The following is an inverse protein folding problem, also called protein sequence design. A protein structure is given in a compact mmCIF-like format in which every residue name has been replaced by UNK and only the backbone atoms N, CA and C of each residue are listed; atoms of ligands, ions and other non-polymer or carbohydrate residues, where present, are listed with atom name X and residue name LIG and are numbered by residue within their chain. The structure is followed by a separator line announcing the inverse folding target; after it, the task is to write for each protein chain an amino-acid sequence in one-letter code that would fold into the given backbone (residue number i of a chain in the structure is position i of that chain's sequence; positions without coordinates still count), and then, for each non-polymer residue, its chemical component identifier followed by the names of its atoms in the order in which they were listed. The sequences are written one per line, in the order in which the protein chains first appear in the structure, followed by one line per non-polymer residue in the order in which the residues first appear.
data_IF_167539381199
#
_entry.id   IF_167539381199
#
_cell.length_a   1.000
_cell.length_b   1.000
_cell.length_c   1.000
_cell.angle_alpha   90.00
_cell.angle_beta   90.00
_cell.angle_gamma   90.00
#
_symmetry.space_group_name_H-M   'P 1'
#
loop_
_entity.id
_entity.type
_entity.pdbx_description
1 polymer ?
#
# COMPACT_ATOMS: atom_id res chain seq x y z
N UNK A 1 -21.26 12.49 0.27
CA UNK A 1 -19.88 12.05 0.26
C UNK A 1 -19.84 10.88 0.84
N UNK A 2 -19.50 9.76 -0.07
CA UNK A 2 -19.49 8.61 -0.40
C UNK A 2 -18.62 7.95 1.41
N UNK A 3 -19.17 7.86 2.02
CA UNK A 3 -18.64 7.72 3.75
C UNK A 3 -18.74 6.65 4.02
N UNK A 4 -19.05 5.95 2.96
CA UNK A 4 -19.21 4.14 3.67
C UNK A 4 -18.30 2.97 3.17
N UNK A 5 -17.05 3.27 2.54
CA UNK A 5 -15.50 2.35 2.83
C UNK A 5 -15.39 2.31 4.22
N UNK A 6 -15.12 0.62 4.08
CA UNK A 6 -15.02 -0.02 5.30
C UNK A 6 -13.82 -0.69 5.25
N UNK A 7 -12.81 -1.03 4.49
CA UNK A 7 -11.52 -1.57 4.37
C UNK A 7 -10.61 -0.30 3.76
N UNK A 8 -9.80 0.38 4.23
CA UNK A 8 -8.19 0.83 3.76
C UNK A 8 -7.51 -0.08 3.38
N UNK A 9 -7.00 -0.20 2.00
CA UNK A 9 -5.87 -0.61 1.44
C UNK A 9 -4.70 0.38 1.30
N UNK A 10 -3.07 0.12 2.21
CA UNK A 10 -2.41 1.10 2.17
C UNK A 10 -1.38 0.55 1.29
N UNK A 11 -0.42 0.63 0.46
CA UNK A 11 0.51 -0.05 -0.18
C UNK A 11 2.02 1.72 -0.67
N UNK A 12 2.93 1.02 -0.62
CA UNK A 12 4.02 1.60 -1.17
C UNK A 12 4.12 2.35 -2.63
N UNK A 13 3.59 1.24 -3.36
CA UNK A 13 3.18 1.29 -4.37
C UNK A 13 1.64 0.41 -5.62
N UNK A 14 1.16 1.05 -6.61
CA UNK A 14 0.31 0.94 -6.87
C UNK A 14 0.10 0.86 -8.39
N UNK A 15 0.07 0.28 -9.25
CA UNK A 15 0.08 0.02 -10.32
C UNK A 15 -1.58 0.02 -11.51
N UNK A 16 -1.64 1.32 -11.82
CA UNK A 16 -3.55 1.72 -12.43
C UNK A 16 -3.00 1.45 -13.54
N UNK A 17 -2.30 2.60 -14.08
CA UNK A 17 -2.08 3.01 -15.31
C UNK A 17 -0.58 2.95 -16.12
N UNK A 18 -0.56 2.53 -17.20
CA UNK A 18 0.53 2.37 -17.30
C UNK A 18 2.09 4.08 -17.99
N UNK A 19 0.71 4.93 -17.76
CA UNK A 19 1.32 6.12 -17.74
C UNK A 19 1.39 6.84 -16.49
N UNK A 20 1.56 6.24 -15.67
CA UNK A 20 1.32 6.21 -14.09
C UNK A 20 2.20 5.68 -13.40
N UNK A 21 3.56 6.44 -12.92
CA UNK A 21 4.89 5.60 -12.64
C UNK A 21 5.10 5.58 -11.09
N UNK A 22 3.76 5.16 -10.76
CA UNK A 22 3.75 5.43 -9.38
C UNK A 22 4.09 3.46 -8.45
N UNK A 23 4.85 2.44 -9.17
CA UNK A 23 5.07 1.29 -9.25
C UNK A 23 6.27 1.01 -9.85
N UNK A 24 7.09 -0.31 -9.35
CA UNK A 24 8.09 -0.71 -9.63
C UNK A 24 8.02 -1.98 -10.07
N UNK A 25 7.09 -2.93 -9.83
CA UNK A 25 7.19 -3.86 -9.65
C UNK A 25 6.04 -4.76 -9.76
N UNK A 26 5.97 -6.30 -8.95
CA UNK A 26 4.97 -6.92 -8.75
C UNK A 26 3.77 -6.86 -7.70
N UNK A 27 4.74 -6.13 -6.81
CA UNK A 27 3.81 -5.83 -5.30
C UNK A 27 2.60 -4.39 -5.44
N UNK A 28 3.05 -3.35 -6.44
CA UNK A 28 2.17 -2.65 -7.20
C UNK A 28 1.89 -3.33 -8.59
N UNK A 29 1.88 -4.21 -9.51
CA UNK A 29 1.08 -5.18 -10.03
C UNK A 29 -0.25 -5.37 -9.27
N UNK A 30 0.09 -6.89 -8.50
CA UNK A 30 -0.56 -7.09 -7.02
C UNK A 30 -2.02 -5.76 -6.74
N UNK A 31 -1.52 -5.08 -6.01
CA UNK A 31 -1.90 -4.06 -4.97
C UNK A 31 -3.70 -3.26 -6.72
N UNK A 32 -2.68 -3.00 -8.10
CA UNK A 32 -3.39 -2.57 -8.67
C UNK A 32 -5.04 -3.68 -8.86
N UNK A 33 -4.02 -4.97 -9.08
CA UNK A 33 -5.59 -6.21 -9.29
C UNK A 33 -6.08 -6.67 -8.45
N UNK A 34 -5.62 -6.17 -7.44
CA UNK A 34 -6.33 -6.37 -5.98
C UNK A 34 -7.84 -5.32 -5.86
N UNK A 35 -7.29 -4.12 -6.47
CA UNK A 35 -8.05 -2.75 -6.23
C UNK A 35 -9.59 -3.02 -7.40
N UNK A 36 -8.62 -3.43 -8.74
CA UNK A 36 -9.43 -3.72 -9.56
C UNK A 36 -10.75 -4.99 -9.22
N UNK A 37 -10.03 -5.86 -8.99
CA UNK A 37 -11.62 -6.70 -8.42
C UNK A 37 -12.17 -6.60 -7.37
N UNK A 38 -11.62 -5.29 -6.57
CA UNK A 38 -12.40 -5.16 -5.71
C UNK A 38 -13.66 -4.42 -6.57
N UNK A 39 -12.94 -3.40 -7.01
CA UNK A 39 -14.19 -2.95 -8.05
C UNK A 39 -15.26 -3.67 -8.59
N UNK A 40 -14.66 -4.77 -9.17
CA UNK A 40 -16.03 -5.60 -10.26
C UNK A 40 -16.51 -6.52 -8.77
N UNK A 41 -15.96 -6.65 -7.88
CA UNK A 41 -16.63 -7.23 -6.37
C UNK A 41 -17.50 -6.33 -5.71
N UNK A 42 -17.99 -4.90 -5.70
CA UNK A 42 -17.64 -4.00 -5.13
C UNK A 42 -17.94 -4.35 -3.78
N UNK A 43 -16.61 -4.75 -3.48
CA UNK A 43 -15.91 -4.25 -2.03
C UNK A 43 -15.71 -2.66 -1.64
N UNK A 44 -16.37 -2.73 -0.78
CA UNK A 44 -16.57 -1.67 -0.02
C UNK A 44 -14.73 -0.97 0.50
N UNK A 45 -13.48 -0.55 -0.47
CA UNK A 45 -12.95 -0.33 -0.23
C UNK A 45 -12.17 1.21 -0.74
N UNK A 46 -11.35 1.74 -0.25
CA UNK A 46 -10.10 3.04 -0.14
C UNK A 46 -8.76 2.03 -0.17
N UNK A 47 -7.83 3.22 -1.30
CA UNK A 47 -6.96 2.56 -1.29
C UNK A 47 -5.96 3.82 -0.96
N UNK A 48 -4.60 4.03 -0.50
CA UNK A 48 -3.66 4.96 0.46
C UNK A 48 -2.30 4.57 -0.56
N UNK A 49 -1.69 5.64 -1.35
CA UNK A 49 -0.14 5.16 -1.58
C UNK A 49 0.16 6.41 -1.69
N UNK A 50 1.23 6.39 -1.97
CA UNK A 50 2.40 7.81 -1.83
C UNK A 50 2.58 8.17 -3.69
N UNK A 51 2.03 9.48 -4.05
CA UNK A 51 2.01 9.83 -5.14
C UNK A 51 3.65 10.23 -5.56
N UNK A 52 4.74 8.84 -6.27
CA UNK A 52 5.91 9.29 -6.63
C UNK A 52 5.78 9.91 -7.78
N UNK A 53 6.14 11.38 -7.83
CA UNK A 53 6.56 11.87 -8.94
C UNK A 53 7.48 11.89 -9.66
N UNK A 54 8.42 11.35 -10.07
CA UNK A 54 9.77 10.75 -10.71
C UNK A 54 9.66 9.29 -10.69
N UNK A 55 8.65 8.83 -10.09
CA UNK A 55 8.85 7.08 -10.38
C UNK A 55 9.28 6.20 -9.74
N UNK A 56 10.32 5.17 -10.22
CA UNK A 56 10.79 4.22 -9.78
C UNK A 56 12.26 5.09 -10.86
N UNK A 57 12.58 4.47 -11.81
CA UNK A 57 12.91 5.17 -13.14
C UNK A 57 12.35 4.96 -14.17
N UNK A 58 13.03 5.60 -15.35
CA UNK A 58 13.12 5.64 -16.51
C UNK A 58 14.89 4.85 -16.95
N UNK A 59 14.09 3.26 -17.84
CA UNK A 59 15.57 2.67 -18.34
C UNK A 59 15.76 3.44 -19.54
N UNK A 60 16.72 3.31 -19.78
CA UNK A 60 17.87 4.01 -20.90
C UNK A 60 18.94 2.98 -21.45
N UNK A 61 19.04 2.18 -22.32
CA UNK A 61 20.37 1.53 -22.20
C UNK A 61 21.54 2.68 -23.43
N UNK A 62 22.67 2.87 -23.06
CA UNK A 62 23.47 2.93 -24.05
C UNK A 62 24.31 2.47 -24.97
N UNK A 63 24.80 3.01 -26.09
CA UNK A 63 25.11 1.86 -27.30
C UNK A 63 26.17 1.13 -27.06
N UNK A 64 26.62 0.88 -25.29
CA UNK A 64 27.11 -0.11 -25.08
C UNK A 64 26.30 -1.00 -23.86
N UNK A 65 25.29 -0.50 -24.59
CA UNK A 65 24.25 -1.93 -23.46
C UNK A 65 24.40 -1.50 -22.57
N UNK A 66 24.67 -0.31 -21.50
CA UNK A 66 25.00 -0.09 -19.90
C UNK A 66 23.55 0.80 -20.01
N UNK A 67 22.90 0.09 -18.23
CA UNK A 67 21.80 0.75 -18.36
C UNK A 67 21.76 2.36 -17.78
N UNK A 68 21.27 3.20 -17.99
CA UNK A 68 20.97 4.84 -17.81
C UNK A 68 19.60 4.75 -16.87
N UNK A 69 19.69 5.14 -15.89
CA UNK A 69 18.21 5.62 -15.05
C UNK A 69 18.36 7.59 -15.17
N UNK A 70 16.46 7.53 -15.51
CA UNK A 70 16.58 8.69 -15.26
C UNK A 70 14.77 9.58 -14.59
N UNK A 71 15.05 10.50 -14.16
CA UNK A 71 13.45 10.62 -13.05
C UNK A 71 12.32 10.03 -14.42
N UNK A 72 11.28 9.87 -14.33
CA UNK A 72 10.39 9.93 -15.04
C UNK A 72 9.31 10.71 -14.97
N UNK A 73 9.17 11.73 -15.93
CA UNK A 73 8.32 13.09 -16.30
C UNK A 73 6.86 12.14 -16.67
N UNK A 74 5.77 13.06 -16.19
CA UNK A 74 4.20 12.26 -16.34
C UNK A 74 3.59 13.63 -15.93
N UNK A 75 2.06 13.89 -16.54
CA UNK A 75 1.61 15.19 -16.20
C UNK A 75 0.77 14.25 -14.85
N UNK A 76 0.53 14.80 -13.68
CA UNK A 76 -0.35 14.17 -12.83
C UNK A 76 -1.53 14.41 -13.17
N UNK A 77 -1.85 15.96 -13.27
CA UNK A 77 -3.60 16.52 -13.85
C UNK A 77 -4.40 15.65 -14.82
N UNK A 78 -3.78 14.51 -15.96
CA UNK A 78 -3.89 13.72 -16.65
C UNK A 78 -4.71 13.18 -16.43
N UNK A 79 -4.36 12.23 -15.41
CA UNK A 79 -4.54 11.04 -14.46
C UNK A 79 -5.06 11.56 -13.43
N UNK A 80 -5.10 12.14 -12.69
CA UNK A 80 -5.53 12.84 -11.20
C UNK A 80 -6.17 13.71 -10.88
N UNK A 81 -7.43 13.78 -9.97
CA UNK A 81 -7.87 14.48 -9.48
C UNK A 81 -7.10 15.21 -8.32
N UNK A 82 -7.16 16.50 -7.87
CA UNK A 82 -6.52 16.92 -6.55
C UNK A 82 -7.40 17.19 -5.35
N UNK A 83 -7.83 16.63 -4.35
CA UNK A 83 -8.56 16.54 -3.34
C UNK A 83 -8.91 18.02 -3.05
N UNK A 84 -9.59 18.55 -2.25
CA UNK A 84 -9.31 19.88 -1.46
C UNK A 84 -9.01 19.54 -0.15
N UNK A 85 -9.19 18.61 1.05
CA UNK A 85 -8.30 18.20 2.09
C UNK A 85 -7.16 18.20 1.92
N UNK A 86 -6.48 18.72 3.40
CA UNK A 86 -4.91 18.53 3.41
C UNK A 86 -5.26 17.87 5.07
N UNK A 87 -3.82 17.46 5.26
CA UNK A 87 -3.51 16.91 6.39
C UNK A 87 -2.10 17.10 6.67
N UNK A 88 -1.42 16.73 7.40
CA UNK A 88 -0.53 16.90 8.38
C UNK A 88 0.71 16.30 8.81
N UNK A 89 1.58 16.11 8.87
CA UNK A 89 2.50 15.18 10.13
C UNK A 89 3.76 15.90 10.39
N UNK A 90 3.97 15.32 11.49
CA UNK A 90 5.34 15.51 12.31
C UNK A 90 6.41 14.90 11.99
N UNK A 91 8.01 15.31 10.75
CA UNK A 91 8.47 14.58 10.81
C UNK A 91 9.78 15.23 11.70
N UNK A 92 10.62 14.94 12.64
CA UNK A 92 11.90 15.55 12.95
C UNK A 92 11.28 17.09 14.07
N UNK A 93 9.76 16.97 14.44
CA UNK A 93 9.55 18.15 15.00
C UNK A 93 9.15 19.22 14.01
N UNK A 94 9.34 18.63 12.74
CA UNK A 94 8.71 19.53 11.80
C UNK A 94 7.28 19.24 10.77
N UNK A 95 6.81 20.34 10.46
CA UNK A 95 5.23 19.77 10.11
C UNK A 95 5.13 19.86 8.75
N UNK A 96 4.82 18.39 8.00
CA UNK A 96 5.15 18.48 6.38
C UNK A 96 3.64 18.21 6.05
N UNK A 97 3.02 19.30 5.42
CA UNK A 97 1.88 19.36 4.96
C UNK A 97 1.37 18.35 3.73
N UNK A 98 0.56 17.54 3.44
CA UNK A 98 0.16 16.70 2.36
C UNK A 98 -0.94 17.17 2.27
N UNK A 99 -1.27 16.91 0.61
CA UNK A 99 -2.41 17.32 -0.58
C UNK A 99 -2.85 15.62 -0.86
N UNK A 100 -3.68 15.30 -1.48
CA UNK A 100 -4.65 13.96 -1.75
C UNK A 100 -4.90 14.08 -3.34
N UNK A 101 -4.20 13.27 -4.04
CA UNK A 101 -4.59 13.27 -5.79
C UNK A 101 -5.82 12.11 -5.77
N UNK A 102 -6.74 11.84 -5.99
CA UNK A 102 -7.76 10.76 -6.63
C UNK A 102 -7.42 9.89 -8.00
N UNK A 103 -7.74 9.23 -8.03
CA UNK A 103 -7.91 8.16 -9.02
C UNK A 103 -9.16 7.30 -9.02
N UNK A 104 -10.25 7.02 -9.70
CA UNK A 104 -11.35 6.40 -9.52
C UNK A 104 -11.06 5.22 -10.57
N UNK A 105 -11.31 3.73 -9.19
CA UNK A 105 -11.02 2.78 -9.92
C UNK A 105 -12.29 2.04 -10.15
N UNK A 106 -12.65 2.04 -12.24
CA UNK A 106 -14.08 1.35 -12.47
C UNK A 106 -14.50 -0.17 -12.62
N UNK A 107 -14.60 -0.50 -11.74
CA UNK A 107 -15.40 -2.10 -12.02
C UNK A 107 -16.44 -2.09 -12.84
N UNK A 108 -16.70 -3.28 -13.29
CA UNK A 108 -17.68 -4.16 -14.51
C UNK A 108 -19.23 -2.94 -14.35
N UNK A 109 -19.50 -3.21 -12.99
CA UNK A 109 -20.77 -2.92 -12.48
C UNK A 109 -21.06 -1.60 -12.35
N UNK A 110 -19.98 -0.39 -12.50
CA UNK A 110 -20.10 0.71 -12.44
C UNK A 110 -19.25 1.07 -10.83
N UNK A 111 -19.87 0.13 -10.04
CA UNK A 111 -19.01 0.07 -8.80
C UNK A 111 -17.38 1.10 -8.61
N UNK A 112 -17.22 1.79 -7.63
CA UNK A 112 -15.80 2.93 -7.99
C UNK A 112 -14.96 2.14 -6.51
N UNK A 113 -14.03 2.08 -6.58
CA UNK A 113 -13.06 2.33 -5.67
C UNK A 113 -11.97 3.59 -5.96
N UNK A 114 -12.13 4.48 -4.79
CA UNK A 114 -11.31 5.68 -4.63
C UNK A 114 -9.69 5.04 -4.19
N UNK A 115 -8.75 5.41 -5.24
CA UNK A 115 -7.71 5.55 -4.95
C UNK A 115 -6.40 6.93 -4.31
N UNK A 116 -6.15 6.92 -3.18
CA UNK A 116 -5.69 8.46 -2.91
C UNK A 116 -4.06 8.18 -2.82
N UNK A 117 -3.51 9.14 -3.71
CA UNK A 117 -2.08 9.61 -3.82
C UNK A 117 -1.10 10.46 -2.75
N UNK A 118 -0.62 10.26 -1.87
CA UNK A 118 -0.30 11.30 -0.99
C UNK A 118 0.63 11.89 -1.70
N UNK A 119 0.94 13.48 -1.89
CA UNK A 119 1.81 14.58 -2.03
C UNK A 119 2.50 15.24 -1.23
N UNK A 120 3.78 15.42 -0.56
CA UNK A 120 4.27 16.32 0.11
C UNK A 120 4.51 17.84 -0.93
N UNK A 121 5.02 17.75 -2.22
CA UNK A 121 5.39 18.60 -2.91
C UNK A 121 3.95 20.01 -3.04
N UNK A 122 4.33 20.94 -1.85
CA UNK A 122 3.54 21.78 -1.19
C UNK A 122 4.77 23.10 -1.23
N UNK A 123 4.27 24.20 -1.73
CA UNK A 123 5.13 25.50 -1.43
C UNK A 123 5.45 25.29 -0.15
N UNK A 124 4.54 25.30 0.96
CA UNK A 124 4.41 25.50 2.38
C UNK A 124 5.42 24.77 2.94
N UNK A 125 5.87 23.42 2.27
CA UNK A 125 6.64 22.34 3.10
C UNK A 125 8.24 23.20 2.32
N UNK A 126 9.16 22.68 3.29
CA UNK A 126 10.60 22.97 2.74
C UNK A 126 11.31 22.49 1.57
N UNK A 127 12.11 22.72 0.74
CA UNK A 127 12.20 22.15 -0.82
C UNK A 127 12.87 20.72 -0.40
N UNK A 128 13.01 20.04 1.08
CA UNK A 128 13.81 18.82 0.91
C UNK A 128 12.63 17.96 1.28
N UNK A 129 11.60 18.41 2.15
CA UNK A 129 10.27 18.02 2.67
C UNK A 129 9.55 17.69 0.88
N UNK A 130 9.54 18.41 0.21
CA UNK A 130 8.69 18.12 -1.30
C UNK A 130 9.41 17.06 -1.66
N UNK A 131 10.61 16.68 -1.64
CA UNK A 131 11.34 15.42 -2.54
C UNK A 131 10.52 14.32 -1.63
N UNK A 132 10.35 14.44 -0.59
CA UNK A 132 9.74 12.68 -0.03
C UNK A 132 8.87 11.89 -0.82
N UNK A 133 7.57 13.02 -1.60
CA UNK A 133 7.37 11.89 -3.17
C UNK A 133 8.03 11.66 -3.93
N UNK A 134 8.94 12.29 -4.16
CA UNK A 134 9.79 11.82 -5.57
C UNK A 134 9.83 10.63 -5.95
N UNK A 135 10.77 9.77 -5.33
CA UNK A 135 11.72 8.35 -5.80
C UNK A 135 10.47 7.68 -5.18
N UNK A 136 10.15 6.78 -6.05
CA UNK A 136 9.87 5.33 -5.37
C UNK A 136 10.84 4.16 -5.06
N UNK A 137 11.23 4.05 -3.82
CA UNK A 137 12.37 3.06 -3.49
C UNK A 137 13.78 3.47 -3.74
N UNK A 138 13.71 4.90 -3.59
CA UNK A 138 14.96 6.25 -3.65
C UNK A 138 15.83 6.74 -2.21
N UNK A 139 17.08 7.46 -2.38
CA UNK A 139 17.22 7.89 -1.26
C UNK A 139 18.10 6.95 -0.34
N UNK A 140 17.89 7.25 0.94
CA UNK A 140 18.80 6.67 2.12
C UNK A 140 17.66 6.45 3.08
N UNK A 141 18.08 6.07 3.94
CA UNK A 141 17.26 5.00 5.34
C UNK A 141 16.39 6.33 6.03
N UNK A 142 17.17 7.35 5.56
CA UNK A 142 16.11 8.44 6.63
C UNK A 142 14.90 8.77 5.46
N UNK A 143 15.26 8.97 4.45
CA UNK A 143 14.32 9.36 3.23
C UNK A 143 13.25 8.30 3.56
N UNK A 144 13.81 7.19 3.35
CA UNK A 144 12.78 5.95 3.22
C UNK A 144 12.17 6.02 4.68
N UNK A 145 12.22 6.21 6.03
CA UNK A 145 11.98 6.48 6.88
C UNK A 145 10.68 7.17 6.95
N UNK A 146 11.12 8.52 6.29
CA UNK A 146 10.51 9.59 6.28
C UNK A 146 9.22 9.26 5.14
N UNK A 147 9.12 8.59 4.44
CA UNK A 147 8.20 7.98 3.36
C UNK A 147 6.82 7.40 3.88
N UNK A 148 7.79 6.32 4.30
CA UNK A 148 7.08 4.96 5.72
C UNK A 148 5.61 5.95 6.91
N UNK A 149 6.19 7.05 7.02
CA UNK A 149 5.64 8.09 8.06
C UNK A 149 4.41 8.72 7.43
N UNK A 150 4.70 9.16 6.22
CA UNK A 150 3.42 10.03 5.10
C UNK A 150 2.85 8.79 4.72
N UNK A 151 3.36 7.90 4.28
CA UNK A 151 2.37 6.42 4.30
C UNK A 151 1.41 6.31 4.89
N UNK A 152 2.01 6.00 6.08
CA UNK A 152 1.05 5.18 7.81
C UNK A 152 0.34 5.85 7.83
N UNK A 153 1.27 7.07 8.73
CA UNK A 153 0.60 8.08 9.96
C UNK A 153 -0.17 9.53 8.65
N UNK A 154 0.41 10.01 7.57
CA UNK A 154 -0.41 10.82 6.89
C UNK A 154 -0.86 10.62 6.38
N UNK A 155 -1.05 9.07 5.70
CA UNK A 155 -2.25 8.10 5.03
C UNK A 155 -3.67 8.47 5.98
N UNK A 156 -3.44 7.50 7.19
CA UNK A 156 -4.75 7.58 8.34
C UNK A 156 -4.96 9.02 8.30
N UNK A 157 -4.28 10.18 9.05
CA UNK A 157 -5.07 11.39 8.82
C UNK A 157 -5.40 12.25 7.32
N UNK A 158 -4.99 11.65 6.72
CA UNK A 158 -5.65 12.09 5.17
C UNK A 158 -6.76 11.25 5.35
N UNK A 159 -6.87 10.41 5.12
CA UNK A 159 -8.37 9.31 5.49
C UNK A 159 -9.87 9.77 6.11
N UNK A 160 -9.36 10.38 7.15
CA UNK A 160 -9.75 11.38 8.11
C UNK A 160 -9.99 12.49 7.63
N UNK A 161 -9.38 13.58 6.67
CA UNK A 161 -9.86 14.49 6.84
C UNK A 161 -10.65 14.47 5.01
N UNK A 162 -10.23 13.33 4.60
CA UNK A 162 -11.39 13.03 3.62
C UNK A 162 -12.68 12.38 4.42
N UNK A 163 -12.82 12.31 5.43
CA UNK A 163 -14.19 12.15 5.91
C UNK A 163 -14.51 10.24 6.41
N UNK A 164 -13.34 9.39 5.48
CA UNK A 164 -13.53 8.40 5.94
C UNK A 164 -13.23 8.15 7.57
N UNK A 165 -14.51 7.72 8.32
CA UNK A 165 -13.94 7.93 9.23
C UNK A 165 -15.04 6.75 10.23
N UNK A 166 -14.98 5.62 9.45
CA UNK A 166 -15.90 4.64 9.85
C UNK A 166 -15.30 3.32 8.94
N UNK A 167 -13.67 3.38 8.95
CA UNK A 167 -13.06 2.24 8.48
C UNK A 167 -12.97 1.01 9.25
N UNK A 168 -13.79 -0.05 9.28
CA UNK A 168 -13.67 -0.99 9.94
C UNK A 168 -12.13 -2.42 9.52
N UNK A 169 -11.03 -2.06 8.89
CA UNK A 169 -10.54 -2.92 8.42
C UNK A 169 -9.02 -1.80 7.84
N UNK A 170 -7.98 -2.22 7.88
CA UNK A 170 -6.53 -1.83 7.42
C UNK A 170 -5.79 -3.16 7.09
N UNK A 171 -5.75 -3.07 5.59
CA UNK A 171 -4.55 -4.18 5.23
C UNK A 171 -3.53 -2.82 4.58
N UNK A 172 -2.58 -3.73 5.43
CA UNK A 172 -0.99 -3.37 5.48
C UNK A 172 -0.19 -4.24 4.39
N UNK A 173 -0.30 -3.94 3.06
CA UNK A 173 0.63 -4.31 2.17
C UNK A 173 2.03 -4.31 2.25
N UNK A 174 2.78 -5.05 2.69
CA UNK A 174 4.00 -5.45 3.28
C UNK A 174 3.91 -3.99 4.74
N UNK A 175 5.14 -4.37 4.66
CA UNK A 175 6.17 -3.37 6.05
C UNK A 175 6.23 -2.22 6.37
N UNK A 176 5.56 -1.60 4.76
CA UNK A 176 6.30 -0.01 4.19
C UNK A 176 4.91 0.76 5.34
N UNK A 177 3.99 0.25 5.22
CA UNK A 177 2.60 1.03 5.97
C UNK A 177 2.49 0.99 7.30
N UNK A 178 3.43 -0.01 8.01
CA UNK A 178 2.65 -0.66 9.40
C UNK A 178 3.22 0.59 10.37
N UNK A 179 3.55 2.15 9.89
CA UNK A 179 3.14 3.11 10.82
C UNK A 179 1.93 3.89 10.93
N UNK A 180 0.91 3.31 10.34
CA UNK A 180 0.02 3.49 10.33
C UNK A 180 -0.70 2.73 11.56
N UNK A 181 -0.04 1.80 11.74
CA UNK A 181 -1.01 1.14 13.35
C UNK A 181 -0.67 1.85 14.62
N UNK A 182 0.56 3.09 15.12
CA UNK A 182 0.53 4.03 15.46
C UNK A 182 0.31 4.82 15.75
N UNK A 183 -0.64 5.19 14.81
CA UNK A 183 -1.64 6.17 14.17
C UNK A 183 -3.13 5.58 15.23
N UNK A 184 -3.07 4.30 14.65
CA UNK A 184 -4.35 3.92 14.88
C UNK A 184 -4.38 3.26 16.52
N UNK A 185 -3.11 3.36 17.09
CA UNK A 185 -3.23 3.41 18.51
C UNK A 185 -3.45 4.44 18.99
N UNK A 186 -2.67 5.76 18.51
CA UNK A 186 -2.81 7.50 18.92
C UNK A 186 -4.42 7.71 19.24
N UNK A 187 -5.39 7.03 17.74
CA UNK A 187 -6.99 7.59 18.02
C UNK A 187 -7.48 6.36 19.18
N UNK A 188 -7.19 5.31 19.51
CA UNK A 188 -7.45 4.11 20.48
C UNK A 188 -7.04 5.07 22.02
N UNK A 189 -6.54 5.57 22.23
CA UNK A 189 -5.59 6.51 23.42
C UNK A 189 -6.87 8.03 23.27
N UNK A 190 -6.63 8.39 22.20
CA UNK A 190 -7.21 9.78 22.32
C UNK A 190 -8.99 9.33 22.81
N UNK A 191 -9.17 8.66 22.28
CA UNK A 191 -10.74 7.83 22.12
C UNK A 191 -11.50 7.44 23.38
N UNK A 192 -10.17 7.03 24.47
CA UNK A 192 -10.24 6.70 25.88
C UNK A 192 -10.00 7.75 26.97
N UNK A 193 -10.07 9.05 26.35
CA UNK A 193 -9.42 10.08 27.06
C UNK A 193 -8.34 10.12 27.67
N UNK A 194 -7.31 9.07 27.72
CA UNK A 194 -5.56 8.43 28.24
C UNK A 194 -4.66 9.05 27.47
N UNK A 195 -3.82 9.00 28.10
CA UNK A 195 -2.32 9.34 27.89
C UNK A 195 -1.56 8.26 27.63
N UNK A 196 -1.56 6.73 28.42
CA UNK A 196 -0.90 6.08 27.69
C UNK A 196 -1.42 4.63 26.96
N UNK A 197 -0.46 4.43 26.30
CA UNK A 197 -0.71 3.03 25.44
C UNK A 197 -1.30 1.80 26.89
N UNK A 198 -2.45 0.95 26.47
CA UNK A 198 -2.32 -0.25 27.21
C UNK A 198 -2.74 -1.05 26.28
N UNK A 199 -2.79 -2.41 26.60
CA UNK A 199 -2.51 -3.96 26.22
C UNK A 199 -4.47 -3.95 25.47
N UNK A 200 -5.52 -3.27 26.24
CA UNK A 200 -6.66 -2.96 25.58
C UNK A 200 -6.56 -2.17 23.87
N UNK A 201 -5.85 -0.95 23.82
CA UNK A 201 -5.64 -0.50 22.48
C UNK A 201 -4.86 -1.19 21.32
N UNK A 202 -3.80 -1.77 22.32
CA UNK A 202 -3.23 -2.63 21.13
C UNK A 202 -4.14 -4.08 20.72
N UNK A 203 -4.72 -4.65 21.72
CA UNK A 203 -5.89 -5.66 20.92
C UNK A 203 -7.06 -4.67 20.43
N UNK A 204 -7.51 -3.97 20.30
CA UNK A 204 -8.19 -2.83 19.70
C UNK A 204 -7.59 -2.85 18.03
N UNK A 205 -6.44 -2.19 18.28
CA UNK A 205 -5.88 -2.09 16.69
C UNK A 205 -5.43 -3.03 15.78
N UNK A 206 -4.95 -4.34 16.33
CA UNK A 206 -4.57 -5.62 16.00
C UNK A 206 -6.05 -6.22 15.19
N UNK A 207 -7.19 -5.75 15.79
CA UNK A 207 -8.57 -6.58 15.71
C UNK A 207 -8.74 -5.40 14.16
N UNK A 208 -8.62 -4.44 13.82
CA UNK A 208 -8.32 -3.38 12.76
C UNK A 208 -7.37 -3.99 11.64
N UNK A 209 -6.09 -4.61 12.09
CA UNK A 209 -5.31 -4.60 11.08
C UNK A 209 -5.13 -6.14 10.56
N UNK A 210 -5.11 -6.20 9.17
CA UNK A 210 -4.57 -7.21 8.16
C UNK A 210 -3.26 -6.81 7.75
N UNK A 211 -1.86 -7.93 7.55
CA UNK A 211 -1.41 -7.46 6.98
C UNK A 211 -0.37 -8.42 6.17
N UNK A 212 -0.26 -8.54 4.49
CA UNK A 212 0.26 -9.34 3.94
C UNK A 212 2.12 -9.00 3.99
N UNK A 213 2.71 -9.94 3.87
CA UNK A 213 4.10 -9.93 3.78
C UNK A 213 4.41 -10.80 2.43
N UNK A 214 5.00 -10.21 1.79
CA UNK A 214 5.69 -10.58 0.23
C UNK A 214 6.81 -10.88 0.34
N UNK A 215 7.93 -10.70 1.12
CA UNK A 215 9.27 -11.00 1.37
C UNK A 215 9.63 -12.21 1.61
N UNK A 216 10.42 -12.79 1.13
CA UNK A 216 10.66 -14.95 1.71
C UNK A 216 12.45 -14.46 1.75
N UNK A 217 12.85 -13.21 2.58
CA UNK A 217 14.07 -13.27 2.91
C UNK A 217 14.19 -12.24 3.87
N UNK A 218 14.95 -12.15 5.22
CA UNK A 218 15.06 -11.08 6.27
C UNK A 218 15.89 -9.82 5.72
N UNK A 219 16.47 -9.95 4.68
CA UNK A 219 17.06 -8.88 4.29
C UNK A 219 16.28 -7.51 3.59
N UNK A 220 15.11 -8.05 3.06
CA UNK A 220 13.79 -7.35 2.21
C UNK A 220 13.58 -6.82 3.01
N UNK A 221 13.38 -6.59 4.92
CA UNK A 221 12.56 -6.04 5.15
C UNK A 221 12.87 -4.65 6.05
N UNK A 222 12.19 -3.97 6.24
CA UNK A 222 12.51 -2.06 6.14
C UNK A 222 12.89 -2.59 8.10
N UNK A 223 14.06 -1.86 8.16
CA UNK A 223 14.47 -1.75 9.41
C UNK A 223 15.64 -0.66 9.36
N UNK A 224 15.23 0.26 10.40
CA UNK A 224 15.91 1.17 11.22
C UNK A 224 16.73 1.78 12.43
N UNK A 225 17.72 2.43 12.55
CA UNK A 225 18.18 2.26 13.36
C UNK A 225 17.25 3.12 14.57
N UNK A 226 16.56 2.57 15.96
CA UNK A 226 16.26 3.16 16.63
C UNK A 226 15.92 4.77 17.01
N UNK A 227 17.51 5.13 16.88
CA UNK A 227 17.78 6.65 17.53
C UNK A 227 17.31 7.37 15.95
N UNK A 228 17.31 6.89 14.91
CA UNK A 228 16.91 7.38 13.84
C UNK A 228 15.00 7.59 13.72
N UNK A 229 14.37 6.50 14.44
CA UNK A 229 12.91 6.70 14.17
C UNK A 229 12.70 7.13 15.14
N UNK A 230 13.45 7.81 16.87
CA UNK A 230 12.66 8.56 17.72
C UNK A 230 13.39 10.33 17.16
N UNK A 231 14.58 10.07 16.13
CA UNK A 231 14.69 11.35 15.67
C UNK A 231 13.54 11.67 14.78
N UNK A 232 12.89 11.24 13.99
CA UNK A 232 12.04 11.30 13.16
C UNK A 232 10.27 11.66 13.95
N UNK A 233 10.45 10.28 14.28
CA UNK A 233 8.84 10.36 15.39
C UNK A 233 8.40 10.96 16.66
N UNK A 234 9.71 11.56 16.81
CA UNK A 234 9.86 12.11 17.87
C UNK A 234 9.35 10.59 19.40
N UNK A 235 9.96 11.32 20.42
CA UNK A 235 9.76 10.65 21.45
C UNK A 235 8.77 9.46 21.80
N UNK A 236 8.27 8.54 21.38
CA UNK A 236 6.92 7.93 22.08
C UNK A 236 7.09 6.71 22.52
N UNK A 237 6.30 6.98 23.89
CA UNK A 237 6.41 6.07 25.08
C UNK A 237 6.35 4.53 24.29
N UNK A 238 5.69 4.27 23.31
CA UNK A 238 5.61 2.56 22.71
C UNK A 238 6.70 1.95 22.04
N UNK A 239 8.05 3.12 21.87
CA UNK A 239 9.27 2.81 21.14
C UNK A 239 10.22 2.25 22.60
N UNK A 240 9.45 2.47 23.83
CA UNK A 240 10.22 2.38 25.15
C UNK A 240 9.68 1.24 25.77
N UNK A 241 8.29 1.43 25.99
CA UNK A 241 7.36 0.24 26.55
C UNK A 241 6.84 -0.98 25.72
N UNK A 242 6.90 -1.04 24.52
CA UNK A 242 6.85 -2.11 23.65
C UNK A 242 7.91 -2.63 22.89
N UNK A 243 9.32 -2.56 23.46
CA UNK A 243 10.08 -2.42 22.30
C UNK A 243 10.74 -4.17 22.28
N UNK A 244 9.95 -4.59 22.74
CA UNK A 244 10.18 -6.42 22.60
C UNK A 244 9.10 -6.91 21.53
N UNK A 245 8.15 -5.73 21.01
CA UNK A 245 7.31 -6.30 20.24
C UNK A 245 7.78 -6.03 18.45
N UNK A 246 8.96 -5.03 18.55
CA UNK A 246 9.03 -4.78 16.93
C UNK A 246 10.78 -4.24 17.06
N UNK A 247 11.49 -4.24 18.18
CA UNK A 247 12.77 -3.98 18.24
C UNK A 247 13.83 -5.53 18.04
N UNK A 248 15.01 -5.40 16.99
CA UNK A 248 15.85 -6.83 17.11
C UNK A 248 17.10 -6.45 16.81
N UNK A 249 17.93 -6.52 17.90
CA UNK A 249 19.30 -5.61 18.01
C UNK A 249 19.56 -4.15 17.59
N UNK A 250 18.46 -3.68 18.61
CA UNK A 250 18.98 -1.63 18.95
C UNK A 250 18.06 -1.37 16.78
N UNK A 251 17.48 -2.04 16.56
CA UNK A 251 16.59 -1.58 15.34
C UNK A 251 15.09 -1.98 15.51
N UNK A 252 14.67 -1.02 14.88
CA UNK A 252 13.13 -1.14 14.56
C UNK A 252 12.75 -2.01 13.30
N UNK A 253 12.25 -2.95 13.08
CA UNK A 253 11.71 -3.88 12.02
C UNK A 253 9.94 -3.37 11.95
N UNK A 254 9.72 -3.00 10.57
CA UNK A 254 8.18 -2.59 10.54
C UNK A 254 7.31 -3.81 10.13
N UNK A 255 8.24 -5.04 9.73
CA UNK A 255 7.69 -5.97 9.53
C UNK A 255 7.09 -6.95 11.16
N UNK A 256 7.96 -6.81 12.46
CA UNK A 256 7.49 -7.05 13.19
C UNK A 256 6.16 -6.31 13.88
N UNK A 257 6.56 -4.77 13.56
CA UNK A 257 5.57 -4.09 14.36
C UNK A 257 4.06 -4.26 13.51
N UNK A 258 3.85 -4.73 12.05
CA UNK A 258 2.73 -5.12 11.15
C UNK A 258 1.86 -6.03 12.09
N UNK A 259 3.59 -7.60 12.51
CA UNK A 259 2.70 -8.72 12.78
C UNK A 259 2.78 -8.57 14.30
N UNK A 260 2.70 -7.90 15.00
CA UNK A 260 2.38 -7.55 16.17
C UNK A 260 1.21 -6.66 16.14
N UNK A 261 0.99 -6.11 15.66
CA UNK A 261 -0.23 -5.19 15.34
C UNK A 261 -1.23 -5.23 14.50
N UNK A 262 -0.99 -6.49 13.88
CA UNK A 262 -2.15 -7.63 13.24
C UNK A 262 -2.93 -8.48 13.65
N UNK A 263 -4.34 -8.49 13.44
CA UNK A 263 -4.81 -9.87 14.01
C UNK A 263 -4.67 -11.02 12.53
N UNK A 264 -4.88 -10.49 11.23
CA UNK A 264 -5.11 -11.51 10.36
C UNK A 264 -3.02 -11.26 9.55
N UNK A 265 -2.58 -12.33 9.19
CA UNK A 265 -1.61 -12.09 8.57
C UNK A 265 -1.28 -13.18 7.43
N UNK A 266 -1.30 -12.76 6.25
CA UNK A 266 -0.99 -13.89 5.38
C UNK A 266 0.23 -13.92 4.19
N UNK A 267 1.13 -14.93 3.97
CA UNK A 267 1.76 -14.62 2.84
C UNK A 267 0.91 -14.97 1.68
N UNK A 268 2.01 -14.87 0.27
CA UNK A 268 1.26 -14.69 -0.89
C UNK A 268 1.51 -15.82 -1.70
N UNK A 269 1.35 -17.08 -1.53
CA UNK A 269 1.31 -18.67 -1.97
C UNK A 269 1.29 -19.64 -0.72
N UNK A 270 1.16 -20.57 -0.95
CA UNK A 270 1.07 -21.76 -0.10
C UNK A 270 2.52 -22.43 0.28
N UNK A 271 3.50 -22.24 -0.29
CA UNK A 271 4.87 -22.51 0.01
C UNK A 271 5.31 -21.16 0.18
N UNK A 272 5.02 -19.77 0.38
CA UNK A 272 5.45 -18.60 0.55
C UNK A 272 4.84 -18.73 1.90
N UNK A 273 3.50 -18.99 2.41
CA UNK A 273 3.55 -19.14 3.86
C UNK A 273 4.11 -19.89 4.86
N UNK A 274 4.33 -21.06 4.36
CA UNK A 274 5.67 -22.30 5.12
C UNK A 274 6.95 -21.20 5.44
N UNK A 275 7.29 -20.85 4.43
CA UNK A 275 8.71 -19.96 4.30
C UNK A 275 8.47 -18.94 5.51
N UNK A 276 7.37 -17.71 5.51
CA UNK A 276 6.94 -16.87 6.22
C UNK A 276 6.55 -17.34 7.75
N UNK A 277 6.32 -18.73 8.00
CA UNK A 277 6.36 -19.06 9.25
C UNK A 277 7.59 -19.47 9.94
N UNK A 278 8.34 -19.79 8.96
CA UNK A 278 9.48 -20.55 9.41
C UNK A 278 10.51 -19.32 10.05
N UNK A 279 10.39 -17.92 9.47
CA UNK A 279 11.18 -16.83 9.54
C UNK A 279 10.94 -15.59 10.76
N UNK A 280 9.41 -16.10 10.80
CA UNK A 280 8.94 -15.47 11.70
C UNK A 280 8.05 -15.97 13.15
N UNK A 281 8.91 -17.24 13.62
CA UNK A 281 8.52 -18.14 14.23
C UNK A 281 7.84 -17.29 15.31
N UNK A 282 6.98 -17.76 15.94
CA UNK A 282 5.30 -17.35 16.71
C UNK A 282 4.33 -16.86 16.39
N UNK A 283 4.29 -16.54 14.92
CA UNK A 283 3.28 -15.74 14.24
C UNK A 283 2.55 -16.79 13.68
N UNK A 284 0.98 -16.65 13.66
CA UNK A 284 0.23 -17.08 12.68
C UNK A 284 -0.04 -16.82 11.49
N UNK A 285 0.53 -17.58 10.19
CA UNK A 285 0.36 -16.88 9.06
C UNK A 285 0.17 -17.54 8.25
N UNK A 286 -0.87 -17.33 7.48
CA UNK A 286 -2.09 -17.62 6.54
C UNK A 286 -1.58 -17.46 5.51
N UNK A 287 -2.20 -18.24 4.15
CA UNK A 287 -1.66 -18.32 2.68
C UNK A 287 -2.59 -17.65 1.92
N UNK A 288 -2.88 -16.68 1.33
CA UNK A 288 -3.67 -16.50 0.18
C UNK A 288 -2.84 -16.24 -1.11
N UNK A 289 -3.03 -17.18 -2.41
CA UNK A 289 -2.26 -16.72 -3.50
C UNK A 289 -2.62 -16.11 -4.14
N UNK A 290 -1.32 -15.03 -5.04
CA UNK A 290 -2.01 -14.25 -5.30
C UNK A 290 -2.34 -14.48 -7.08
N UNK A 291 -3.06 -13.54 -7.06
CA UNK A 291 -3.84 -13.43 -8.53
C UNK A 291 -3.57 -12.09 -9.58
N UNK A 292 -4.49 -12.46 -10.86
CA UNK A 292 -4.17 -10.88 -11.78
C UNK A 292 -5.56 -10.95 -12.07
N UNK A 293 -5.76 -9.71 -12.36
CA UNK A 293 -6.88 -9.23 -12.64
C UNK A 293 -6.81 -9.36 -14.61
N UNK A 294 -7.92 -10.46 -14.35
CA UNK A 294 -8.03 -11.64 -16.24
C UNK A 294 -8.23 -10.36 -16.91
N UNK A 295 -9.22 -9.64 -16.86
CA UNK A 295 -10.19 -8.72 -17.77
C UNK A 295 -9.02 -7.39 -18.18
N UNK A 296 -7.64 -7.08 -17.02
CA UNK A 296 -6.77 -6.13 -17.78
C UNK A 296 -5.72 -7.29 -18.62
N UNK A 297 -5.87 -8.27 -18.28
CA UNK A 297 -3.96 -8.84 -18.48
C UNK A 297 -4.57 -10.08 -19.62
N UNK A 298 -5.66 -10.23 -20.72
CA UNK A 298 -6.01 -11.00 -21.40
C UNK A 298 -5.80 -10.26 -22.53
N UNK A 299 -5.21 -10.49 -23.54
CA UNK A 299 -4.82 -9.82 -24.71
C UNK A 299 -6.31 -9.88 -25.56
N UNK A 300 -6.58 -8.41 -26.17
CA UNK A 300 -8.02 -8.03 -26.90
C UNK A 300 -8.34 -9.34 -27.81
N UNK A 301 -7.46 -9.72 -28.26
CA UNK A 301 -8.25 -11.09 -29.36
C UNK A 301 -8.82 -12.35 -29.05
N UNK A 302 -8.01 -12.11 -27.66
CA UNK A 302 -8.36 -13.06 -26.97
C UNK A 302 -9.75 -13.29 -26.03
N UNK A 303 -9.93 -11.73 -25.55
CA UNK A 303 -11.07 -11.03 -24.75
C UNK A 303 -12.28 -11.44 -25.91
N UNK A 304 -11.88 -11.19 -26.80
CA UNK A 304 -13.37 -11.45 -28.15
C UNK A 304 -13.66 -12.34 -28.46
N UNK A 305 -12.88 -13.60 -28.57
CA UNK A 305 -13.37 -14.76 -28.69
C UNK A 305 -13.35 -15.25 -27.18
N UNK A 306 -13.23 -14.85 -26.01
CA UNK A 306 -13.63 -15.57 -24.82
C UNK A 306 -15.29 -14.49 -24.57
N UNK A 307 -15.67 -13.48 -25.60
CA UNK A 307 -17.01 -12.93 -25.12
C UNK A 307 -17.78 -13.61 -26.45
N UNK A 308 -17.60 -14.25 -27.04
CA UNK A 308 -18.00 -15.21 -28.16
C UNK A 308 -18.31 -16.54 -27.04
N UNK A 309 -17.12 -17.30 -26.97
CA UNK A 309 -17.22 -18.75 -26.13
C UNK A 309 -17.43 -18.80 -24.85
N UNK A 310 -17.36 -17.60 -24.40
CA UNK A 310 -17.78 -17.65 -22.47
C UNK A 310 -18.50 -16.35 -22.18
N UNK A 311 -19.67 -16.60 -22.23
CA UNK A 311 -20.79 -15.62 -21.96
C UNK A 311 -20.17 -15.04 -20.22
N UNK A 312 -19.81 -13.69 -19.66
CA UNK A 312 -19.69 -13.31 -18.53
C UNK A 312 -18.52 -14.13 -18.19
N UNK A 313 -17.55 -13.92 -18.74
CA UNK A 313 -15.96 -14.13 -18.27
C UNK A 313 -15.48 -13.00 -17.04
N UNK A 314 -15.63 -12.36 -17.74
CA UNK A 314 -15.03 -10.94 -16.58
C UNK A 314 -15.49 -11.17 -15.56
N UNK A 315 -16.80 -11.20 -15.15
CA UNK A 315 -17.48 -11.64 -14.07
C UNK A 315 -17.17 -12.67 -12.68
N UNK A 316 -17.60 -14.22 -13.79
CA UNK A 316 -16.91 -15.31 -13.20
C UNK A 316 -15.98 -15.89 -13.73
N UNK A 317 -14.66 -15.37 -12.98
CA UNK A 317 -13.28 -15.63 -14.15
C UNK A 317 -12.80 -17.63 -13.66
N UNK A 318 -14.27 -18.33 -13.16
CA UNK A 318 -14.16 -19.85 -13.44
C UNK A 318 -15.06 -20.27 -14.34
N UNK A 319 -15.26 -19.17 -15.47
CA UNK A 319 -15.44 -20.07 -16.40
C UNK A 319 -14.60 -20.09 -17.54
N UNK A 320 -13.56 -19.55 -16.94
CA UNK A 320 -12.44 -19.35 -18.00
C UNK A 320 -11.97 -20.87 -18.65
N UNK A 321 -12.04 -21.90 -17.17
CA UNK A 321 -12.46 -23.20 -17.60
C UNK A 321 -13.11 -23.80 -18.84
N UNK A 322 -13.89 -22.90 -19.49
CA UNK A 322 -14.73 -23.58 -20.32
C UNK A 322 -13.91 -23.15 -21.86
N UNK A 323 -12.91 -22.65 -21.80
CA UNK A 323 -11.82 -22.04 -22.97
C UNK A 323 -11.38 -23.26 -23.52
N UNK A 324 -11.46 -24.63 -22.83
CA UNK A 324 -10.70 -25.85 -23.20
C UNK A 324 -11.77 -26.46 -24.62
N UNK A 325 -13.15 -25.93 -24.76
CA UNK A 325 -13.69 -26.34 -25.55
C UNK A 325 -14.06 -25.14 -27.01
N UNK A 326 -12.98 -24.34 -26.70
CA UNK A 326 -12.92 -23.08 -27.91
C UNK A 326 -12.76 -23.98 -29.05
N UNK A 327 -12.98 -23.59 -30.33
CA UNK A 327 -12.42 -24.58 -31.88
C UNK A 327 -11.03 -23.76 -31.79
N UNK A 328 -9.98 -25.05 -32.33
CA UNK A 328 -8.54 -24.67 -32.16
C UNK A 328 -8.74 -23.91 -33.27
N UNK A 329 -9.10 -23.98 -34.55
CA UNK A 329 -9.29 -22.93 -35.58
C UNK A 329 -9.72 -21.34 -35.34
N UNK A 330 -10.49 -21.20 -34.07
CA UNK A 330 -10.37 -19.57 -33.67
C UNK A 330 -9.27 -19.31 -32.95
N UNK A 331 -8.37 -20.19 -32.35
CA UNK A 331 -7.06 -19.41 -31.74
C UNK A 331 -5.87 -19.61 -32.50
N UNK A 332 -5.93 -19.96 -33.65
CA UNK A 332 -4.26 -20.16 -34.30
C UNK A 332 -5.09 -20.54 -36.24
#
# INVERSE_FOLDING_TARGET
MDDQRRIAYFSMEIGLEAGMPTYSGGLGVLAGDTIRSAADLEVSMVAVTLLHRKGYFSQQLDASGWQREKPVDWIIEKYLTEMPPRAAVSIEGRTVSLRAWRYLVMGLGGFQVPVYFLDSDLPENTEWDRTLTHFLYGGDQYYRLCQEVILGIGGVRMLRALGYSNIERFHLNEGHASLLTLELLDEEVQKAERRKITRSDVEAVRKKCIFTTHTPVPAGHDQFPIDSVTRVLGHRAEFVEMKDLFRTDGMVNLTYLALSLSHYVNGVAKKHGEVSRLMFAGYAIDAITNGVHAATWVAQPLQELYDRHIPDWRQDNFSLRYALSIPREELW
#
